data_IF_037601145311
#
_entry.id   IF_037601145311
#
_cell.length_a   1.000
_cell.length_b   1.000
_cell.length_c   1.000
_cell.angle_alpha   90.00
_cell.angle_beta   90.00
_cell.angle_gamma   90.00
#
_symmetry.space_group_name_H-M   'P 1'
#
loop_
_entity.id
_entity.type
_entity.pdbx_description
1 polymer ?
#
# COMPACT_ATOMS: atom_id res chain seq x y z
N UNK A 1 -2.05 36.91 -19.35
CA UNK A 1 -2.40 35.89 -18.62
C UNK A 1 -2.37 35.88 -16.85
N UNK A 2 -3.19 36.90 -16.22
CA UNK A 2 -2.71 36.92 -15.00
C UNK A 2 -3.52 35.80 -14.04
N UNK A 3 -2.08 34.83 -13.67
CA UNK A 3 -2.55 33.45 -12.94
C UNK A 3 -3.20 34.35 -11.57
N UNK A 4 -4.24 34.31 -11.17
CA UNK A 4 -4.50 34.37 -9.29
C UNK A 4 -4.62 33.49 -8.88
N UNK A 5 -4.15 33.55 -6.97
CA UNK A 5 -3.56 32.77 -5.90
C UNK A 5 -4.46 31.50 -5.46
N UNK A 6 -5.10 30.48 -5.97
CA UNK A 6 -6.01 29.46 -5.60
C UNK A 6 -4.96 29.08 -4.26
N UNK A 7 -3.65 29.44 -4.26
CA UNK A 7 -2.64 28.84 -3.02
C UNK A 7 -3.11 29.87 -1.80
N UNK A 8 -3.75 30.76 -1.71
CA UNK A 8 -3.95 32.12 -0.92
C UNK A 8 -5.01 31.97 -0.25
N UNK A 9 -6.35 30.86 -1.16
CA UNK A 9 -7.38 30.81 -0.56
C UNK A 9 -7.49 29.92 0.40
N UNK A 10 -6.45 28.55 0.27
CA UNK A 10 -6.69 27.33 0.80
C UNK A 10 -6.15 27.54 1.75
N UNK A 11 -5.02 28.36 1.57
CA UNK A 11 -4.07 29.25 3.04
C UNK A 11 -4.73 29.82 3.76
N UNK A 12 -5.68 30.66 3.31
CA UNK A 12 -6.84 31.34 4.10
C UNK A 12 -8.05 30.37 4.85
N UNK A 13 -8.11 29.49 4.17
CA UNK A 13 -9.42 28.35 4.81
C UNK A 13 -8.76 28.08 6.03
N UNK A 14 -7.06 27.17 5.90
CA UNK A 14 -6.89 27.15 7.33
C UNK A 14 -6.45 27.63 7.88
N UNK A 15 -6.39 29.28 7.86
CA UNK A 15 -5.91 30.60 8.80
C UNK A 15 -7.90 30.61 9.98
N UNK A 16 -8.67 30.13 9.05
CA UNK A 16 -9.74 31.07 9.30
C UNK A 16 -10.79 29.61 10.42
N UNK A 17 -10.44 28.43 9.96
CA UNK A 17 -10.51 27.11 10.47
C UNK A 17 -9.47 27.33 12.20
N UNK A 18 -8.62 28.07 12.02
CA UNK A 18 -7.65 27.94 13.17
C UNK A 18 -7.88 28.67 14.30
N UNK A 19 -9.18 29.85 13.91
CA UNK A 19 -9.30 30.64 14.88
C UNK A 19 -11.23 30.13 15.30
N UNK A 20 -11.18 29.57 15.04
CA UNK A 20 -12.46 29.03 15.38
C UNK A 20 -12.29 27.74 16.46
N UNK A 21 -11.28 27.06 16.23
CA UNK A 21 -10.77 26.04 16.68
C UNK A 21 -10.64 26.44 18.64
N UNK A 22 -11.38 25.42 19.31
CA UNK A 22 -11.31 25.31 20.83
C UNK A 22 -9.23 24.84 21.00
N UNK A 23 -9.12 24.62 20.58
CA UNK A 23 -7.54 24.38 20.76
C UNK A 23 -6.67 23.66 19.44
N UNK A 24 -5.24 23.88 19.59
CA UNK A 24 -4.65 23.47 18.59
C UNK A 24 -3.43 22.45 19.94
N UNK A 25 -3.82 21.12 19.27
CA UNK A 25 -2.44 20.07 20.02
C UNK A 25 -1.86 19.99 19.04
N UNK A 26 -0.28 20.64 19.41
CA UNK A 26 1.24 19.87 18.96
C UNK A 26 1.79 18.80 20.13
N UNK A 27 1.30 17.70 19.73
CA UNK A 27 1.76 16.44 20.96
C UNK A 27 3.26 16.61 21.09
N UNK A 28 3.73 15.80 19.89
CA UNK A 28 5.13 15.55 19.39
C UNK A 28 5.38 15.51 18.09
N UNK A 29 6.77 16.18 17.85
CA UNK A 29 6.89 15.90 16.33
C UNK A 29 6.61 14.62 16.04
N UNK A 30 6.33 14.24 14.60
CA UNK A 30 5.80 13.30 13.69
C UNK A 30 4.53 13.18 13.99
N UNK A 31 4.13 13.30 15.10
CA UNK A 31 2.47 13.10 15.40
C UNK A 31 1.38 14.03 14.32
N UNK A 32 1.92 15.03 13.58
CA UNK A 32 1.74 16.21 13.23
C UNK A 32 0.94 17.26 14.04
N UNK A 33 -0.12 17.92 13.17
CA UNK A 33 -1.22 19.01 14.30
C UNK A 33 -2.51 18.74 14.10
N UNK A 34 -2.83 18.52 15.00
CA UNK A 34 -4.64 18.29 15.86
C UNK A 34 -5.62 19.99 16.01
N UNK A 35 -6.60 20.17 15.10
CA UNK A 35 -7.54 21.12 15.52
C UNK A 35 -8.70 20.27 16.13
N UNK A 36 -8.94 20.88 17.14
CA UNK A 36 -10.51 20.36 17.75
C UNK A 36 -11.24 21.39 17.92
N UNK A 37 -12.18 21.52 17.45
CA UNK A 37 -13.88 22.04 17.03
C UNK A 37 -14.02 22.34 18.99
N UNK A 38 -15.11 23.63 18.81
CA UNK A 38 -15.35 24.14 20.58
C UNK A 38 -16.55 23.13 20.88
N UNK A 39 -16.79 22.25 20.23
CA UNK A 39 -17.75 20.90 20.73
C UNK A 39 -17.43 19.86 20.85
N UNK A 40 -16.24 19.31 20.38
CA UNK A 40 -15.25 18.62 20.27
C UNK A 40 -15.49 17.46 19.49
N UNK A 41 -16.81 17.55 18.52
CA UNK A 41 -17.69 16.81 17.78
C UNK A 41 -16.56 16.37 16.34
N UNK A 42 -15.74 17.81 16.30
CA UNK A 42 -14.57 17.53 14.61
C UNK A 42 -13.56 17.73 15.54
N UNK A 43 -12.27 17.08 14.40
CA UNK A 43 -11.73 16.79 14.45
C UNK A 43 -10.41 17.20 13.35
N UNK A 44 -9.40 17.76 12.89
CA UNK A 44 -8.43 17.96 11.45
C UNK A 44 -7.08 17.88 12.67
N UNK A 45 -6.60 16.24 11.80
CA UNK A 45 -5.27 16.03 12.12
C UNK A 45 -4.40 16.45 10.68
N UNK A 46 -3.73 16.98 10.86
CA UNK A 46 -2.52 17.62 9.55
C UNK A 46 -1.15 16.92 9.99
N UNK A 47 -1.00 16.56 8.76
CA UNK A 47 0.68 15.68 8.82
C UNK A 47 0.93 15.35 7.67
N UNK A 48 2.44 15.64 7.66
CA UNK A 48 3.44 15.19 6.58
C UNK A 48 4.10 14.19 6.43
N UNK A 49 4.72 13.83 5.13
CA UNK A 49 6.06 13.42 5.36
C UNK A 49 7.32 13.06 4.10
N UNK A 50 8.36 12.65 4.20
CA UNK A 50 8.70 13.04 2.97
C UNK A 50 9.99 11.61 3.26
N UNK A 51 9.95 10.87 1.66
CA UNK A 51 10.64 9.77 1.90
C UNK A 51 11.86 10.11 0.56
N UNK A 52 13.11 10.72 1.09
CA UNK A 52 14.23 10.78 -0.06
C UNK A 52 14.62 8.81 -0.19
N UNK A 53 15.35 8.97 -1.34
CA UNK A 53 15.82 7.29 -1.61
C UNK A 53 17.03 7.85 -2.73
N UNK A 54 18.13 6.97 -2.53
CA UNK A 54 19.75 7.18 -2.89
C UNK A 54 18.66 5.61 -3.98
N UNK A 55 19.73 4.64 -5.07
CA UNK A 55 20.10 3.85 -5.32
C UNK A 55 20.54 3.29 -6.46
N UNK A 56 21.71 2.77 -6.47
CA UNK A 56 22.72 1.91 -7.22
C UNK A 56 22.35 0.57 -7.76
N UNK A 57 22.78 0.34 -9.03
CA UNK A 57 21.77 -0.80 -9.43
C UNK A 57 22.64 -1.42 -10.49
N UNK A 58 23.91 -2.49 -10.14
CA UNK A 58 24.53 -3.15 -11.09
C UNK A 58 23.81 -4.35 -11.57
N UNK A 59 23.99 -4.62 -13.03
CA UNK A 59 23.12 -5.73 -13.96
C UNK A 59 24.31 -6.45 -14.68
N UNK A 60 24.06 -7.78 -14.91
CA UNK A 60 24.59 -8.26 -15.49
C UNK A 60 24.91 -7.82 -16.97
N UNK A 61 26.02 -7.36 -18.01
CA UNK A 61 26.06 -6.95 -18.63
C UNK A 61 25.87 -5.62 -19.23
N UNK A 62 25.41 -4.76 -18.48
CA UNK A 62 25.12 -3.46 -17.68
C UNK A 62 25.89 -2.63 -17.47
N UNK A 63 26.56 -1.12 -17.58
CA UNK A 63 26.79 0.02 -16.89
C UNK A 63 25.85 0.02 -15.93
N UNK A 64 26.62 -0.12 -14.52
CA UNK A 64 25.93 0.86 -13.23
C UNK A 64 25.18 1.78 -12.92
N UNK A 65 23.68 1.77 -13.04
CA UNK A 65 22.74 2.97 -12.44
C UNK A 65 23.24 3.71 -11.38
N UNK A 66 23.45 5.23 -11.46
CA UNK A 66 23.32 5.94 -9.68
C UNK A 66 21.75 6.51 -10.11
N UNK A 67 20.81 6.36 -9.06
CA UNK A 67 19.87 7.51 -9.12
C UNK A 67 19.12 7.77 -7.54
N UNK A 68 19.04 9.80 -7.68
CA UNK A 68 18.59 10.05 -6.41
C UNK A 68 17.21 11.03 -6.62
N UNK A 69 16.18 10.23 -6.13
CA UNK A 69 14.94 10.71 -6.15
C UNK A 69 14.12 11.33 -4.39
N UNK A 70 12.87 12.14 -4.67
CA UNK A 70 12.29 11.92 -3.56
C UNK A 70 10.87 11.13 -3.71
N UNK A 71 11.54 9.94 -3.02
CA UNK A 71 10.41 8.55 -3.26
C UNK A 71 8.99 8.72 -3.04
N UNK A 72 8.84 9.46 -2.06
CA UNK A 72 7.42 9.83 -1.08
C UNK A 72 7.22 11.48 -0.87
N UNK A 73 6.66 12.32 -1.03
CA UNK A 73 6.03 13.42 -0.49
C UNK A 73 4.52 13.37 -0.15
N UNK A 74 4.55 13.73 1.04
CA UNK A 74 3.29 13.12 1.17
C UNK A 74 2.20 14.14 2.04
N UNK A 75 0.98 14.27 2.09
CA UNK A 75 0.29 15.30 2.68
C UNK A 75 -0.77 14.32 3.13
N UNK A 76 -1.56 14.54 4.65
CA UNK A 76 -2.66 14.18 5.08
C UNK A 76 -3.14 14.67 5.78
N UNK A 77 -4.98 14.18 6.32
CA UNK A 77 -5.59 15.33 6.99
C UNK A 77 -6.79 14.17 6.84
N UNK A 78 -6.76 13.79 8.58
CA UNK A 78 -7.59 12.57 9.39
C UNK A 78 -8.20 13.27 10.52
N UNK A 79 -9.33 12.70 10.51
CA UNK A 79 -10.20 13.11 11.87
C UNK A 79 -11.55 12.52 12.33
N UNK A 80 -12.25 13.52 12.16
CA UNK A 80 -13.92 13.10 13.03
C UNK A 80 -14.75 14.26 12.53
N UNK A 81 -16.07 14.15 12.06
CA UNK A 81 -16.68 15.23 11.56
C UNK A 81 -18.38 15.33 11.81
N UNK A 82 -18.76 16.30 12.78
CA UNK A 82 -20.00 16.62 13.41
C UNK A 82 -20.09 15.49 14.78
N UNK A 83 -19.36 14.39 14.43
CA UNK A 83 -19.41 13.35 15.19
C UNK A 83 -18.45 12.27 15.98
N UNK A 84 -18.15 11.74 16.48
CA UNK A 84 -17.51 10.80 16.96
C UNK A 84 -17.49 9.14 15.69
N UNK A 85 -18.63 9.00 15.63
CA UNK A 85 -18.92 7.86 14.46
C UNK A 85 -18.86 8.48 13.20
N UNK A 86 -18.25 9.34 12.60
CA UNK A 86 -18.17 10.22 10.99
C UNK A 86 -16.67 10.17 11.30
N UNK A 87 -15.61 9.40 10.71
CA UNK A 87 -14.23 9.64 10.51
C UNK A 87 -14.25 9.98 9.18
N UNK A 88 -13.15 10.60 8.99
CA UNK A 88 -12.33 10.78 7.50
C UNK A 88 -10.92 10.82 7.37
N UNK A 89 -10.42 10.20 5.84
CA UNK A 89 -8.80 10.59 6.06
C UNK A 89 -9.00 11.21 4.06
N UNK A 90 -7.88 11.93 4.39
CA UNK A 90 -7.64 12.24 2.46
C UNK A 90 -6.12 12.35 2.87
N UNK A 91 -5.48 11.68 2.21
CA UNK A 91 -3.80 11.46 1.90
C UNK A 91 -3.93 12.07 0.26
N UNK A 92 -3.09 13.06 0.07
CA UNK A 92 -2.09 13.80 -0.91
C UNK A 92 -1.17 13.07 -1.29
N UNK A 93 -0.49 12.59 -2.92
CA UNK A 93 0.85 12.14 -2.78
C UNK A 93 1.18 13.26 -3.75
N UNK A 94 1.96 13.58 -3.73
CA UNK A 94 3.26 14.56 -4.31
C UNK A 94 4.54 14.44 -5.21
N UNK A 95 5.08 13.24 -4.90
CA UNK A 95 6.40 12.91 -5.50
C UNK A 95 5.84 12.31 -6.93
N UNK A 96 7.04 12.89 -7.48
CA UNK A 96 7.02 12.04 -9.31
C UNK A 96 6.54 11.06 -9.42
N UNK A 97 6.36 10.18 -8.72
CA UNK A 97 6.16 8.35 -8.92
C UNK A 97 4.33 8.35 -8.15
N UNK A 98 4.00 9.19 -7.27
CA UNK A 98 2.48 9.23 -7.11
C UNK A 98 1.71 10.16 -8.33
N UNK A 99 2.31 11.19 -8.56
CA UNK A 99 1.62 11.69 -9.90
C UNK A 99 1.91 11.45 -11.18
N UNK A 100 2.55 10.76 -11.75
CA UNK A 100 3.44 10.49 -13.21
C UNK A 100 1.79 10.23 -14.11
N UNK A 101 2.28 10.49 -14.97
CA UNK A 101 1.19 11.00 -16.09
C UNK A 101 1.37 9.32 -16.39
N UNK A 102 0.39 8.68 -17.07
CA UNK A 102 0.27 7.14 -17.78
C UNK A 102 -0.75 7.31 -18.82
N UNK A 103 -0.18 6.48 -19.64
CA UNK A 103 -1.27 6.75 -21.06
C UNK A 103 -2.31 5.80 -20.88
N UNK A 104 -2.83 6.10 -19.65
CA UNK A 104 -4.39 6.00 -19.25
C UNK A 104 -5.38 6.92 -18.95
N UNK A 105 -5.20 8.17 -20.18
CA UNK A 105 -5.78 9.71 -20.71
C UNK A 105 -7.55 8.76 -20.38
N UNK A 106 -8.03 7.64 -20.77
CA UNK A 106 -9.26 7.39 -21.53
C UNK A 106 -10.04 6.94 -20.01
N UNK A 107 -9.19 6.26 -18.81
CA UNK A 107 -9.75 6.38 -17.55
C UNK A 107 -9.54 7.69 -16.84
N UNK A 108 -8.68 8.22 -16.67
CA UNK A 108 -8.49 9.18 -15.48
C UNK A 108 -8.13 10.69 -16.19
N UNK A 109 -8.20 10.62 -17.17
CA UNK A 109 -8.31 11.96 -18.17
C UNK A 109 -7.05 12.62 -17.75
N UNK A 110 -6.94 13.65 -18.23
CA UNK A 110 -5.49 14.66 -18.19
C UNK A 110 -4.96 14.74 -16.69
N UNK A 111 -5.80 14.49 -15.89
CA UNK A 111 -5.30 15.62 -14.31
C UNK A 111 -4.12 14.45 -13.44
N UNK A 112 -3.49 15.62 -12.69
CA UNK A 112 -2.31 14.52 -11.76
C UNK A 112 -3.41 13.62 -10.57
N UNK A 113 -2.85 12.77 -10.77
CA UNK A 113 -3.35 11.39 -10.29
C UNK A 113 -2.50 11.71 -8.67
N UNK A 114 -2.97 12.94 -7.61
CA UNK A 114 -2.70 13.08 -6.82
C UNK A 114 -3.05 12.26 -5.62
N UNK A 115 -4.45 12.16 -5.90
CA UNK A 115 -5.56 11.52 -4.42
C UNK A 115 -4.77 10.44 -4.21
N UNK A 116 -4.55 9.80 -3.01
CA UNK A 116 -3.90 8.19 -2.65
C UNK A 116 -5.38 8.20 -1.85
N UNK A 117 -5.50 8.28 -0.72
CA UNK A 117 -6.81 8.05 -0.15
C UNK A 117 -8.22 9.53 0.39
N UNK A 118 -9.13 9.14 0.13
CA UNK A 118 -10.75 10.26 0.22
C UNK A 118 -11.39 9.16 0.51
N UNK A 119 -11.93 9.17 1.73
CA UNK A 119 -12.66 8.36 2.58
C UNK A 119 -13.49 8.67 3.42
N UNK A 120 -14.71 8.52 3.73
CA UNK A 120 -15.43 8.31 5.28
C UNK A 120 -15.90 7.52 5.21
N UNK A 121 -15.90 7.15 6.78
CA UNK A 121 -16.06 6.01 7.45
C UNK A 121 -16.63 6.21 8.33
N UNK A 122 -17.73 5.36 8.43
CA UNK A 122 -19.14 5.44 9.33
C UNK A 122 -19.25 4.23 10.61
N UNK A 123 -18.90 4.77 11.71
CA UNK A 123 -19.42 3.75 12.74
C UNK A 123 -20.58 2.94 12.86
N UNK A 124 -21.04 2.13 12.02
CA UNK A 124 -22.50 1.27 12.24
C UNK A 124 -23.12 0.97 13.95
N UNK A 125 -22.11 0.60 14.36
CA UNK A 125 -22.00 0.05 15.94
C UNK A 125 -20.89 -0.39 16.29
N UNK A 126 -20.90 -0.82 17.50
CA UNK A 126 -19.26 -1.41 18.32
C UNK A 126 -18.66 -2.77 17.34
N UNK A 127 -17.78 -1.94 16.92
CA UNK A 127 -16.81 -3.15 16.22
C UNK A 127 -16.90 -2.89 14.78
N UNK A 128 -18.36 -2.31 14.18
CA UNK A 128 -18.61 -2.46 12.79
C UNK A 128 -18.55 -1.04 11.67
N UNK A 129 -17.94 -0.89 11.14
CA UNK A 129 -17.54 0.22 10.51
C UNK A 129 -17.94 0.19 9.04
N UNK A 130 -18.60 1.00 8.09
CA UNK A 130 -18.93 0.99 6.59
C UNK A 130 -17.89 1.92 6.55
N UNK A 131 -17.03 2.11 5.10
CA UNK A 131 -16.08 3.58 4.34
C UNK A 131 -16.93 3.35 2.90
N UNK A 132 -16.86 4.01 2.50
CA UNK A 132 -17.23 5.04 1.28
C UNK A 132 -16.28 5.77 0.94
N UNK A 133 -15.76 5.54 0.08
CA UNK A 133 -15.19 6.52 -1.29
C UNK A 133 -13.92 5.72 -1.70
N UNK A 134 -12.05 6.26 -2.26
CA UNK A 134 -11.35 6.18 -2.58
C UNK A 134 -10.30 5.74 -1.00
N UNK A 135 -10.06 3.76 -1.30
CA UNK A 135 -8.65 3.68 -0.12
C UNK A 135 -8.15 2.41 -0.59
N UNK A 136 -7.38 1.83 0.38
CA UNK A 136 -6.89 0.66 0.53
C UNK A 136 -7.70 -0.45 0.19
N UNK A 137 -7.84 -1.31 -0.37
CA UNK A 137 -8.63 -2.29 -0.66
C UNK A 137 -8.08 -3.50 0.66
N UNK A 138 -8.98 -4.23 0.96
CA UNK A 138 -8.45 -5.41 2.28
C UNK A 138 -7.48 -6.44 1.78
N UNK A 139 -6.64 -5.87 0.63
CA UNK A 139 -5.42 -6.81 0.18
C UNK A 139 -4.53 -7.68 1.33
N UNK A 140 -3.53 -8.16 0.47
CA UNK A 140 -2.04 -8.59 1.28
C UNK A 140 -1.45 -7.45 2.30
N UNK A 141 -1.11 -8.22 3.35
CA UNK A 141 -0.91 -7.64 4.82
C UNK A 141 0.11 -6.43 4.01
N UNK A 142 1.38 -6.78 3.39
CA UNK A 142 2.59 -5.92 2.77
C UNK A 142 1.89 -4.45 2.23
N UNK A 143 0.95 -4.88 1.56
CA UNK A 143 0.20 -3.42 0.94
C UNK A 143 -0.62 -2.31 1.95
N UNK A 144 -1.57 -2.96 3.07
CA UNK A 144 -2.32 -2.54 3.81
C UNK A 144 -1.51 -1.95 5.00
N UNK A 145 -0.06 -2.59 4.86
CA UNK A 145 0.87 -1.56 5.56
C UNK A 145 1.13 -0.63 5.47
N UNK A 146 1.15 0.69 5.52
CA UNK A 146 1.79 1.95 5.06
C UNK A 146 3.23 1.91 5.26
N UNK A 147 3.52 2.43 3.64
CA UNK A 147 4.80 2.94 3.24
C UNK A 147 5.76 3.25 4.60
N UNK A 148 5.54 4.40 5.38
CA UNK A 148 5.92 4.16 6.59
C UNK A 148 6.56 3.57 7.40
N UNK A 149 5.97 2.42 7.44
CA UNK A 149 5.78 1.56 8.60
C UNK A 149 6.83 0.00 8.01
N UNK A 150 7.12 0.16 6.99
CA UNK A 150 8.09 -1.22 5.96
C UNK A 150 9.08 -1.26 6.94
N UNK A 151 9.52 -2.69 7.15
CA UNK A 151 11.12 -3.07 7.42
C UNK A 151 11.62 -2.66 6.47
N UNK A 152 11.19 -3.02 5.31
CA UNK A 152 12.88 -2.50 4.18
C UNK A 152 12.33 -1.22 3.25
N UNK A 153 13.19 -0.79 2.53
CA UNK A 153 13.18 0.44 1.93
C UNK A 153 11.64 0.17 1.02
N UNK A 154 11.65 -0.76 0.18
CA UNK A 154 10.40 -1.16 -0.66
C UNK A 154 9.82 -2.65 -0.14
N UNK A 155 8.48 -2.66 -0.52
CA UNK A 155 8.19 -3.24 -0.48
C UNK A 155 8.38 -4.96 -1.38
N UNK A 156 8.30 -6.52 -1.07
CA UNK A 156 8.43 -7.43 -2.20
C UNK A 156 7.86 -7.29 -3.60
N UNK A 157 8.75 -8.32 -4.33
CA UNK A 157 8.24 -8.14 -5.48
C UNK A 157 6.87 -8.68 -5.66
N UNK A 158 6.63 -9.97 -4.51
CA UNK A 158 5.02 -10.70 -4.21
C UNK A 158 4.17 -9.98 -4.58
N UNK A 159 4.23 -7.81 -3.29
CA UNK A 159 3.04 -7.16 -3.73
C UNK A 159 3.79 -6.07 -4.70
N UNK A 160 4.54 -6.13 -5.33
CA UNK A 160 4.87 -5.42 -7.05
C UNK A 160 3.73 -5.78 -7.82
N UNK A 161 3.71 -7.36 -7.65
CA UNK A 161 3.05 -8.20 -9.01
C UNK A 161 1.82 -8.42 -8.60
N UNK A 162 1.41 -8.79 -7.19
CA UNK A 162 0.45 -9.46 -6.92
C UNK A 162 -0.87 -8.60 -5.93
N UNK A 163 -0.34 -7.56 -5.50
CA UNK A 163 -1.10 -6.57 -4.82
C UNK A 163 -2.54 -5.87 -5.30
N UNK A 164 -3.60 -6.08 -4.37
CA UNK A 164 -4.87 -5.72 -4.34
C UNK A 164 -4.31 -4.09 -4.17
N UNK A 165 -4.59 -3.18 -4.26
CA UNK A 165 -4.52 -1.50 -4.17
C UNK A 165 -5.55 -1.09 -3.90
N UNK A 166 -5.79 0.27 -4.22
CA UNK A 166 -6.60 1.46 -3.96
C UNK A 166 -7.71 1.88 -5.07
N UNK A 167 -8.95 1.59 -4.27
CA UNK A 167 -10.11 1.68 -5.09
C UNK A 167 -11.20 2.23 -4.74
N UNK A 168 -12.38 3.05 -5.47
CA UNK A 168 -13.36 3.57 -5.39
C UNK A 168 -14.61 2.80 -4.92
N UNK A 169 -14.80 2.78 -4.19
CA UNK A 169 -16.51 1.78 -3.43
C UNK A 169 -16.67 1.61 -2.04
N UNK A 170 -17.60 0.96 -1.34
CA UNK A 170 -18.15 0.48 -0.39
C UNK A 170 -16.96 -0.50 0.54
N UNK A 171 -16.91 -0.37 1.41
CA UNK A 171 -16.47 -1.76 2.43
C UNK A 171 -16.60 -1.84 3.97
N UNK A 172 -17.41 -2.86 4.09
CA UNK A 172 -17.74 -3.24 5.50
C UNK A 172 -16.63 -3.66 6.27
N UNK A 173 -16.38 -3.50 7.41
CA UNK A 173 -15.51 -3.44 8.49
C UNK A 173 -16.04 -4.37 9.59
N UNK A 174 -15.88 -5.55 10.11
CA UNK A 174 -16.03 -5.70 11.54
C UNK A 174 -14.67 -6.39 12.39
N UNK A 175 -15.17 -5.94 13.59
CA UNK A 175 -14.44 -6.85 14.51
C UNK A 175 -15.17 -8.07 15.56
N UNK A 176 -14.63 -9.46 15.63
CA UNK A 176 -15.20 -10.09 16.62
C UNK A 176 -14.40 -10.10 18.22
N UNK A 177 -14.55 -9.97 19.25
CA UNK A 177 -13.75 -10.58 19.99
C UNK A 177 -14.72 -11.80 20.59
N UNK A 178 -13.55 -12.94 20.68
CA UNK A 178 -13.79 -14.09 20.81
C UNK A 178 -12.71 -14.53 22.15
N UNK A 179 -13.40 -14.19 23.74
CA UNK A 179 -12.35 -13.88 24.89
C UNK A 179 -11.15 -13.41 24.25
N UNK A 180 -9.87 -13.96 24.36
CA UNK A 180 -8.76 -13.03 23.88
C UNK A 180 -8.47 -13.14 22.60
N UNK A 181 -8.83 -13.95 21.57
CA UNK A 181 -8.61 -14.04 20.15
C UNK A 181 -9.36 -13.07 19.79
N UNK A 182 -9.21 -12.73 18.74
CA UNK A 182 -9.81 -12.07 17.74
C UNK A 182 -10.09 -12.55 16.26
N UNK A 183 -11.22 -11.91 15.91
CA UNK A 183 -11.37 -12.21 14.12
C UNK A 183 -11.43 -10.55 13.70
N UNK A 184 -10.98 -10.32 12.46
CA UNK A 184 -11.01 -8.58 11.93
C UNK A 184 -12.20 -9.41 10.44
N UNK A 185 -13.23 -9.25 9.86
CA UNK A 185 -13.66 -9.78 8.59
C UNK A 185 -13.34 -8.21 7.78
N UNK A 186 -13.04 -8.25 6.72
CA UNK A 186 -13.25 -6.83 6.03
C UNK A 186 -13.62 -7.03 4.73
N UNK A 187 -14.77 -6.86 3.87
CA UNK A 187 -15.39 -7.06 2.56
C UNK A 187 -15.66 -5.71 1.69
N UNK A 188 -15.67 -5.91 1.05
CA UNK A 188 -15.54 -4.62 0.04
C UNK A 188 -16.34 -4.53 -1.61
N UNK A 189 -16.73 -3.54 -2.28
CA UNK A 189 -17.28 -3.84 -3.57
C UNK A 189 -17.09 -2.17 -3.95
N UNK A 190 -15.97 -2.84 -4.88
CA UNK A 190 -15.25 -1.62 -5.84
C UNK A 190 -15.41 -1.35 -7.28
N UNK A 191 -14.78 -0.47 -8.14
CA UNK A 191 -15.39 -0.01 -9.40
C UNK A 191 -14.02 -1.07 -10.18
N UNK A 192 -12.93 -1.43 -9.51
CA UNK A 192 -11.53 -2.33 -10.06
C UNK A 192 -10.65 -1.96 -10.93
N UNK A 193 -10.69 -0.72 -11.38
CA UNK A 193 -9.94 0.23 -12.50
C UNK A 193 -8.93 0.88 -11.61
N UNK A 194 -8.95 0.77 -10.27
CA UNK A 194 -7.85 1.68 -9.49
C UNK A 194 -8.43 3.09 -8.77
N UNK A 195 -7.33 3.70 -8.44
CA UNK A 195 -7.57 5.38 -7.65
C UNK A 195 -7.57 6.24 -9.20
N UNK A 196 -8.58 7.79 -8.74
CA UNK A 196 -8.34 8.43 -9.48
C UNK A 196 -9.14 8.23 -10.75
N UNK A 197 -9.95 7.09 -10.77
CA UNK A 197 -11.00 6.65 -12.51
C UNK A 197 -11.90 7.94 -12.67
N UNK A 198 -12.04 8.31 -13.34
CA UNK A 198 -13.36 9.27 -14.10
C UNK A 198 -14.13 8.73 -14.93
N UNK A 199 -13.77 7.60 -15.59
CA UNK A 199 -14.41 7.03 -16.57
C UNK A 199 -14.98 5.27 -16.10
N UNK A 200 -15.77 5.10 -15.64
CA UNK A 200 -15.90 3.18 -15.42
C UNK A 200 -15.77 2.61 -16.95
N UNK A 201 -15.11 1.59 -17.08
CA UNK A 201 -15.37 0.09 -18.10
C UNK A 201 -16.73 0.03 -18.31
N UNK A 202 -17.10 -0.67 -19.12
CA UNK A 202 -18.32 -1.64 -19.47
C UNK A 202 -18.74 -2.87 -18.37
N UNK A 203 -17.72 -2.85 -18.08
CA UNK A 203 -17.48 -4.50 -17.21
C UNK A 203 -18.36 -4.58 -15.46
N UNK A 204 -17.93 -5.38 -14.86
CA UNK A 204 -18.40 -5.55 -13.51
C UNK A 204 -17.30 -4.67 -12.35
N UNK A 205 -17.85 -5.37 -11.03
CA UNK A 205 -16.92 -4.79 -10.21
C UNK A 205 -15.84 -5.76 -9.68
N UNK A 206 -15.16 -5.15 -8.67
CA UNK A 206 -14.23 -5.54 -7.51
C UNK A 206 -14.90 -6.27 -6.71
N UNK A 207 -14.64 -7.35 -6.09
CA UNK A 207 -15.27 -8.25 -5.21
C UNK A 207 -14.06 -8.74 -4.29
N UNK A 208 -14.24 -7.98 -3.01
CA UNK A 208 -12.68 -8.03 -1.97
C UNK A 208 -13.11 -8.63 -1.21
N UNK A 209 -12.60 -9.87 -0.27
CA UNK A 209 -13.02 -10.47 0.97
C UNK A 209 -11.81 -10.91 1.85
N UNK A 210 -11.78 -10.74 3.48
CA UNK A 210 -10.83 -11.14 3.81
C UNK A 210 -10.94 -11.13 5.32
N UNK A 211 -10.76 -12.03 6.06
CA UNK A 211 -10.70 -12.78 6.97
C UNK A 211 -9.36 -12.92 7.87
N UNK A 212 -8.90 -11.78 9.04
CA UNK A 212 -7.73 -12.11 9.51
C UNK A 212 -7.95 -12.66 11.18
N UNK A 213 -7.24 -13.79 11.40
CA UNK A 213 -7.17 -14.09 13.12
C UNK A 213 -6.11 -13.96 14.07
N UNK A 214 -6.59 -13.11 14.87
CA UNK A 214 -5.73 -13.07 15.96
C UNK A 214 -5.32 -14.25 17.13
N UNK A 215 -5.37 -15.15 17.34
CA UNK A 215 -5.18 -16.31 18.34
C UNK A 215 -4.51 -15.60 19.50
N UNK A 216 -3.68 -14.82 19.89
CA UNK A 216 -3.15 -14.32 20.93
C UNK A 216 -3.57 -13.11 21.34
N UNK A 217 -4.75 -12.52 20.67
CA UNK A 217 -5.39 -11.21 20.77
C UNK A 217 -4.26 -9.49 20.17
N UNK A 218 -4.50 -8.66 20.21
CA UNK A 218 -4.05 -8.01 19.51
C UNK A 218 -2.56 -7.59 19.98
N UNK A 219 -1.86 -6.68 18.72
CA UNK A 219 -0.64 -6.56 18.77
C UNK A 219 -0.67 -4.89 19.18
N UNK A 220 0.15 -4.56 20.45
CA UNK A 220 0.52 -3.61 21.10
C UNK A 220 0.41 -2.15 19.93
N UNK A 221 -0.49 -1.03 19.85
CA UNK A 221 -0.31 -0.17 18.99
C UNK A 221 -0.90 -0.87 17.65
N UNK A 222 -1.58 -1.84 17.61
CA UNK A 222 -1.77 -2.02 15.77
C UNK A 222 -0.72 -2.53 15.38
N UNK A 223 0.26 -3.45 16.20
CA UNK A 223 1.63 -3.86 15.82
C UNK A 223 1.86 -4.90 14.54
N UNK A 224 0.45 -5.52 14.18
CA UNK A 224 0.11 -6.24 12.97
C UNK A 224 0.42 -5.29 11.82
N UNK A 225 0.29 -3.98 11.69
CA UNK A 225 0.45 -3.31 10.74
C UNK A 225 1.64 -2.49 10.75
N UNK A 226 2.31 -3.00 11.06
CA UNK A 226 3.97 -2.42 10.58
C UNK A 226 4.90 -3.66 10.87
N UNK A 227 5.65 -3.35 9.78
CA UNK A 227 6.77 -4.35 9.46
C UNK A 227 7.84 -4.91 10.56
N UNK A 228 8.14 -4.12 11.26
CA UNK A 228 9.27 -4.08 12.75
C UNK A 228 8.57 -4.18 13.92
N UNK A 229 9.30 -4.99 15.22
CA UNK A 229 8.45 -5.13 16.21
C UNK A 229 9.16 -3.80 17.19
N UNK A 230 8.71 -2.55 16.35
CA UNK A 230 9.14 -1.25 17.43
C UNK A 230 8.46 -1.50 18.48
N UNK A 231 7.72 -2.10 18.96
CA UNK A 231 6.88 -2.23 20.34
C UNK A 231 7.70 -3.44 21.44
N UNK A 232 7.98 -4.04 21.07
CA UNK A 232 8.78 -4.93 21.63
C UNK A 232 7.83 -5.89 22.38
N UNK A 233 6.72 -6.51 21.58
CA UNK A 233 5.61 -7.29 21.87
C UNK A 233 5.92 -7.93 23.69
N UNK A 234 5.97 -7.98 24.46
CA UNK A 234 6.78 -8.45 25.43
C UNK A 234 5.84 -10.33 25.53
N UNK A 235 4.45 -10.57 25.44
CA UNK A 235 4.21 -11.42 24.94
C UNK A 235 3.95 -11.92 23.09
N UNK A 236 4.15 -13.24 23.20
CA UNK A 236 3.84 -13.43 21.39
C UNK A 236 2.86 -13.12 20.73
N UNK A 237 2.67 -12.60 19.82
CA UNK A 237 1.53 -12.17 18.68
C UNK A 237 1.86 -12.44 17.42
N UNK A 238 0.44 -13.04 17.12
CA UNK A 238 0.24 -13.91 15.77
C UNK A 238 -1.25 -13.31 15.50
N UNK A 239 -0.78 -12.81 14.02
CA UNK A 239 -2.09 -12.41 13.24
C UNK A 239 -1.88 -13.47 11.57
N UNK A 240 -3.06 -14.34 11.25
CA UNK A 240 -2.68 -14.97 9.99
C UNK A 240 -4.24 -14.23 9.71
N UNK A 241 -4.05 -14.28 8.10
CA UNK A 241 -4.90 -13.59 7.35
C UNK A 241 -5.20 -14.39 5.71
N UNK A 242 -6.44 -14.49 4.92
CA UNK A 242 -6.79 -14.97 3.70
C UNK A 242 -7.27 -14.22 3.21
N UNK A 243 -7.27 -13.74 2.02
CA UNK A 243 -8.19 -12.35 0.79
C UNK A 243 -8.38 -13.35 -0.40
N UNK A 244 -9.72 -13.45 -0.47
CA UNK A 244 -9.94 -13.40 -2.02
C UNK A 244 -10.66 -11.91 -2.61
N UNK A 245 -10.30 -12.03 -4.19
CA UNK A 245 -10.99 -11.07 -4.91
C UNK A 245 -11.46 -11.54 -6.04
N UNK A 246 -12.16 -11.06 -6.52
CA UNK A 246 -12.41 -11.35 -7.70
C UNK A 246 -12.74 -10.09 -8.67
N UNK A 247 -11.77 -9.63 -9.43
CA UNK A 247 -12.37 -7.90 -10.19
C UNK A 247 -12.94 -8.69 -11.80
N UNK A 248 -14.73 -8.70 -11.88
CA UNK A 248 -15.29 -9.20 -13.16
C UNK A 248 -14.62 -7.44 -14.07
N UNK A 249 -14.33 -8.09 -15.72
CA UNK A 249 -14.02 -7.15 -16.52
C UNK A 249 -13.22 -6.10 -16.41
N UNK A 250 -12.27 -6.77 -15.74
CA UNK A 250 -10.81 -5.85 -15.39
C UNK A 250 -9.92 -5.32 -16.95
N UNK A 251 -10.01 -4.03 -17.19
CA UNK A 251 -9.07 -3.80 -18.09
C UNK A 251 -7.87 -3.58 -18.02
N UNK A 252 -6.99 -3.58 -17.02
CA UNK A 252 -5.30 -3.83 -16.62
C UNK A 252 -4.80 -4.64 -16.64
N UNK A 253 -3.84 -5.14 -16.66
CA UNK A 253 -2.81 -6.43 -16.36
C UNK A 253 -3.37 -7.18 -15.09
N UNK A 254 -3.07 -6.09 -14.03
CA UNK A 254 -3.18 -6.60 -12.52
C UNK A 254 -5.07 -6.24 -11.93
N UNK A 255 -5.77 -5.48 -12.80
CA UNK A 255 -6.95 -5.12 -11.78
C UNK A 255 -6.58 -3.76 -11.27
N UNK A 256 -6.54 -3.73 -10.70
CA UNK A 256 -6.19 -1.71 -9.77
C UNK A 256 -5.00 -0.94 -10.77
N UNK A 257 -4.04 -2.02 -11.06
CA UNK A 257 -2.46 -1.63 -11.33
C UNK A 257 -2.03 -2.32 -12.71
N UNK A 258 -1.23 -2.09 -13.39
CA UNK A 258 -0.61 -2.74 -14.51
C UNK A 258 -1.25 -1.38 -16.14
N UNK A 259 -0.55 -1.54 -16.97
CA UNK A 259 -0.83 -1.02 -18.40
C UNK A 259 -2.08 -1.56 -18.92
N UNK A 260 -2.87 -0.32 -19.41
CA UNK A 260 -4.34 -0.87 -20.44
C UNK A 260 -3.81 -1.77 -20.93
N UNK A 261 -5.04 -2.66 -21.19
CA UNK A 261 -5.09 -4.04 -21.99
C UNK A 261 -6.31 -3.14 -23.23
N UNK A 262 -5.73 -2.82 -24.60
CA UNK A 262 -6.09 -2.59 -25.66
C UNK A 262 -6.29 -3.46 -27.01
N UNK A 263 -7.85 -3.46 -27.37
CA UNK A 263 -7.24 -4.27 -29.20
C UNK A 263 -6.57 -3.27 -30.37
N UNK A 264 -6.61 -3.94 -30.94
CA UNK A 264 -6.15 -2.94 -32.57
C UNK A 264 -7.00 -1.17 -32.85
N UNK A 265 -7.95 -1.61 -32.10
CA UNK A 265 -8.54 -0.04 -32.36
C UNK A 265 -8.68 0.54 -30.86
N UNK A 266 -8.28 0.26 -30.12
CA UNK A 266 -7.87 1.04 -29.19
C UNK A 266 -8.80 0.87 -27.82
N UNK A 267 -9.83 -0.17 -28.24
CA UNK A 267 -11.34 -0.65 -27.31
C UNK A 267 -10.59 -1.46 -26.29
N UNK A 268 -11.25 -1.62 -25.41
CA UNK A 268 -10.80 -2.01 -23.76
C UNK A 268 -10.75 -3.55 -23.96
N UNK A 269 -9.65 -4.37 -23.15
CA UNK A 269 -9.92 -5.70 -23.26
C UNK A 269 -10.07 -6.52 -21.94
N UNK A 270 -11.38 -6.87 -21.42
CA UNK A 270 -11.69 -7.18 -20.48
C UNK A 270 -11.40 -8.63 -19.91
N UNK A 271 -11.17 -8.69 -19.10
CA UNK A 271 -10.69 -10.00 -18.42
C UNK A 271 -11.36 -9.90 -16.79
N UNK A 272 -11.84 -11.47 -16.44
CA UNK A 272 -11.85 -11.00 -15.12
C UNK A 272 -11.01 -11.84 -14.64
N UNK A 273 -10.32 -11.34 -13.20
CA UNK A 273 -9.10 -11.92 -12.32
C UNK A 273 -9.45 -12.31 -11.27
N UNK A 274 -9.02 -13.14 -10.87
CA UNK A 274 -9.04 -14.30 -9.75
C UNK A 274 -7.52 -14.32 -8.94
N UNK A 275 -7.85 -13.52 -7.51
CA UNK A 275 -6.83 -13.63 -6.83
C UNK A 275 -7.02 -14.34 -5.66
N UNK A 276 -6.31 -15.07 -4.98
CA UNK A 276 -6.10 -15.22 -3.43
C UNK A 276 -4.92 -15.37 -3.04
N UNK A 277 -5.04 -14.91 -1.36
CA UNK A 277 -3.87 -14.45 -0.85
C UNK A 277 -3.70 -15.01 0.50
N UNK A 278 -3.05 -15.58 1.30
CA UNK A 278 -2.63 -15.68 2.49
C UNK A 278 -1.25 -14.58 3.61
N UNK A 279 -1.70 -14.71 4.18
CA UNK A 279 -0.44 -13.91 5.40
C UNK A 279 -0.30 -14.20 6.62
N UNK A 280 0.75 -14.57 7.61
CA UNK A 280 1.20 -14.27 8.72
C UNK A 280 1.91 -12.87 9.06
N UNK A 281 1.86 -12.42 10.50
CA UNK A 281 2.39 -11.80 11.05
C UNK A 281 2.83 -12.24 12.52
N UNK A 282 4.09 -12.51 12.65
CA UNK A 282 4.61 -13.02 14.57
C UNK A 282 5.23 -11.44 14.74
N UNK A 283 5.46 -11.58 15.98
CA UNK A 283 6.24 -10.75 16.78
C UNK A 283 6.11 -11.00 18.12
N UNK A 284 7.49 -10.53 18.83
CA UNK A 284 7.80 -11.09 19.78
C UNK A 284 9.21 -10.99 20.41
N UNK A 285 9.14 -9.58 21.48
CA UNK A 285 10.40 -9.15 21.87
C UNK A 285 11.46 -8.62 21.19
N UNK A 286 11.63 -7.67 19.57
CA UNK A 286 11.86 -7.22 18.65
C UNK A 286 12.32 -8.26 17.56
N UNK A 287 11.96 -9.58 17.65
CA UNK A 287 11.75 -10.77 16.56
C UNK A 287 9.96 -10.45 15.85
N UNK A 288 10.38 -9.77 14.44
CA UNK A 288 9.27 -9.86 13.62
C UNK A 288 9.22 -11.03 12.65
N UNK A 289 8.28 -11.67 12.43
CA UNK A 289 8.44 -12.37 11.00
C UNK A 289 7.32 -12.32 9.79
N UNK A 290 7.31 -12.02 8.81
CA UNK A 290 5.86 -12.09 7.77
C UNK A 290 6.64 -12.58 6.75
N UNK A 291 5.22 -13.03 6.27
CA UNK A 291 4.92 -13.89 5.21
C UNK A 291 4.37 -13.87 4.42
N UNK A 292 4.18 -14.04 2.81
CA UNK A 292 2.86 -13.64 2.30
C UNK A 292 2.70 -14.73 0.85
N UNK A 293 1.84 -15.56 0.47
CA UNK A 293 1.55 -16.08 -0.93
C UNK A 293 0.70 -14.96 -1.33
N UNK A 294 0.56 -15.54 -2.83
CA UNK A 294 -0.49 -14.63 -3.48
C UNK A 294 -0.64 -16.14 -4.63
N UNK A 295 -1.90 -15.74 -4.92
CA UNK A 295 -1.97 -16.45 -6.97
C UNK A 295 -2.99 -15.26 -7.31
N UNK A 296 -2.98 -15.47 -8.41
CA UNK A 296 -3.28 -14.45 -9.42
C UNK A 296 -3.62 -15.16 -10.78
N UNK A 297 -5.53 -15.02 -11.41
CA UNK A 297 -4.92 -15.96 -12.65
C UNK A 297 -6.26 -14.44 -13.36
N UNK A 298 -6.33 -14.77 -15.04
CA UNK A 298 -7.26 -14.13 -15.67
C UNK A 298 -7.93 -15.69 -16.35
N UNK A 299 -9.38 -14.84 -16.81
CA UNK A 299 -10.47 -15.90 -17.54
C UNK A 299 -9.74 -16.18 -18.89
N UNK A 300 -9.14 -14.91 -19.62
CA UNK A 300 -8.65 -14.88 -20.68
C UNK A 300 -7.56 -16.03 -20.50
N UNK A 301 -6.44 -16.58 -20.15
CA UNK A 301 -5.78 -17.36 -19.96
C UNK A 301 -4.46 -16.56 -21.25
N UNK A 302 -4.72 -17.66 -22.16
CA UNK A 302 -3.33 -16.85 -22.56
C UNK A 302 -3.17 -16.47 -24.18
N UNK A 303 -3.51 -14.56 -23.32
CA UNK A 303 -3.68 -13.69 -24.23
C UNK A 303 -2.96 -12.54 -24.27
N UNK A 304 -2.72 -11.83 -25.62
CA UNK A 304 -1.67 -10.88 -25.28
C UNK A 304 -2.63 -9.66 -26.08
N UNK A 305 -2.53 -8.42 -25.95
CA UNK A 305 -3.24 -7.32 -26.49
C UNK A 305 -2.42 -6.91 -27.66
N UNK A 306 -2.78 -5.75 -28.59
CA UNK A 306 -2.21 -5.41 -29.54
C UNK A 306 -1.03 -4.69 -29.26
N UNK A 307 -0.85 -4.35 -27.92
CA UNK A 307 1.22 -3.56 -27.48
C UNK A 307 1.79 -4.93 -26.93
N UNK A 308 1.10 -6.81 -27.15
CA UNK A 308 1.87 -7.17 -26.74
C UNK A 308 1.99 -7.54 -24.99
N UNK A 309 1.11 -7.11 -24.42
CA UNK A 309 0.87 -6.95 -22.65
C UNK A 309 -0.01 -7.95 -22.70
N UNK A 310 0.03 -8.91 -21.46
CA UNK A 310 -0.51 -10.12 -20.93
C UNK A 310 -0.87 -9.26 -19.78
N UNK A 311 -1.85 -10.21 -19.02
CA UNK A 311 -2.63 -10.01 -17.81
C UNK A 311 -1.70 -10.82 -16.45
N UNK A 312 -1.45 -10.05 -15.92
CA UNK A 312 -0.92 -10.37 -14.52
C UNK A 312 -1.64 -12.42 -13.99
N UNK A 313 -0.39 -13.62 -14.16
CA UNK A 313 -1.08 -14.94 -13.71
C UNK A 313 0.21 -15.44 -13.59
N UNK A 314 0.06 -15.85 -12.15
CA UNK A 314 1.29 -16.33 -11.55
C UNK A 314 0.87 -16.70 -9.81
N UNK A 315 1.98 -17.48 -9.61
CA UNK A 315 2.36 -17.33 -8.09
C UNK A 315 3.06 -16.87 -7.26
N UNK A 316 3.14 -16.68 -6.27
CA UNK A 316 4.21 -16.04 -5.31
C UNK A 316 4.21 -15.76 -3.95
N UNK A 317 5.52 -16.10 -3.59
CA UNK A 317 5.54 -16.18 -2.14
C UNK A 317 6.65 -15.10 -1.61
N UNK A 318 6.46 -14.81 -0.33
CA UNK A 318 7.51 -13.92 0.27
C UNK A 318 7.75 -14.58 1.59
N UNK A 319 8.98 -14.01 2.60
CA UNK A 319 8.90 -14.34 3.70
C UNK A 319 10.37 -13.21 4.25
N UNK A 320 10.09 -12.53 5.14
CA UNK A 320 10.49 -11.88 5.83
C UNK A 320 11.20 -11.79 7.40
N UNK A 321 11.99 -12.03 8.07
CA UNK A 321 12.40 -12.10 9.46
C UNK A 321 13.27 -10.79 9.85
N UNK A 322 13.12 -10.44 10.80
CA UNK A 322 13.72 -8.99 11.44
C UNK A 322 14.42 -8.95 13.07
N UNK A 323 15.12 -8.70 13.37
CA UNK A 323 15.40 -8.66 14.90
C UNK A 323 16.00 -7.15 15.21
N UNK A 324 14.91 -6.52 15.86
CA UNK A 324 15.41 -5.22 16.71
C UNK A 324 15.80 -5.01 17.94
N UNK A 325 17.17 -4.45 17.54
CA UNK A 325 17.93 -4.48 18.83
C UNK A 325 17.22 -3.38 19.96
N UNK A 326 18.09 -3.71 21.36
CA UNK A 326 17.43 -2.54 22.04
C UNK A 326 17.92 -1.06 22.03
N UNK A 327 19.26 -0.94 21.44
CA UNK A 327 19.22 0.53 20.49
C UNK A 327 18.66 0.78 19.39
N UNK A 328 17.88 0.50 19.42
CA UNK A 328 16.91 0.63 17.78
C UNK A 328 17.28 0.35 16.55
N UNK A 329 18.61 -0.11 16.53
CA UNK A 329 19.12 -0.73 15.36
C UNK A 329 18.10 -2.31 14.78
N UNK A 330 17.97 -2.27 13.52
CA UNK A 330 17.19 -3.46 13.26
C UNK A 330 18.20 -4.20 11.98
N UNK A 331 18.37 -5.11 11.74
CA UNK A 331 19.00 -6.14 10.68
C UNK A 331 17.57 -7.53 10.93
N UNK A 332 17.34 -7.33 9.13
CA UNK A 332 16.17 -8.02 8.77
C UNK A 332 16.82 -8.54 7.25
N UNK A 333 16.62 -9.94 7.53
CA UNK A 333 16.49 -10.66 6.00
C UNK A 333 15.20 -11.08 4.91
N UNK A 334 14.78 -10.92 3.54
CA UNK A 334 13.95 -11.25 2.98
C UNK A 334 14.08 -12.02 1.98
N UNK A 335 13.50 -12.83 1.79
CA UNK A 335 13.40 -14.09 0.15
C UNK A 335 12.21 -14.37 -0.17
N UNK A 336 11.93 -13.60 -1.84
CA UNK A 336 10.79 -13.47 -2.33
C UNK A 336 11.13 -14.20 -3.79
N UNK A 337 9.69 -15.00 -4.17
CA UNK A 337 10.04 -15.78 -5.27
C UNK A 337 8.57 -15.65 -6.14
N UNK A 338 8.88 -15.23 -7.48
CA UNK A 338 7.70 -15.33 -8.05
C UNK A 338 7.61 -16.10 -9.49
N UNK A 339 6.66 -17.47 -9.83
CA UNK A 339 6.29 -17.77 -10.93
C UNK A 339 5.53 -17.45 -11.40
N UNK A 340 5.49 -17.57 -13.17
CA UNK A 340 4.11 -17.25 -13.84
C UNK A 340 3.53 -18.33 -13.90
N UNK A 341 2.54 -18.56 -14.36
CA UNK A 341 1.20 -19.94 -14.34
C UNK A 341 1.93 -20.64 -15.45
N UNK A 342 2.66 -21.73 -15.34
CA UNK A 342 3.02 -22.95 -16.27
C UNK A 342 2.23 -22.77 -17.66
N UNK A 343 2.78 -22.83 -18.74
CA UNK A 343 2.08 -22.93 -20.08
C UNK A 343 1.07 -21.66 -20.34
N UNK A 344 1.04 -20.63 -19.42
CA UNK A 344 0.41 -19.21 -19.59
C UNK A 344 1.28 -17.84 -19.87
N UNK A 345 1.42 -17.42 -21.17
CA UNK A 345 1.43 -15.90 -21.15
C UNK A 345 1.21 -14.77 -20.01
N UNK A 346 1.98 -14.17 -19.16
CA UNK A 346 1.94 -13.78 -18.36
C UNK A 346 2.92 -12.42 -18.18
N UNK A 347 2.21 -11.14 -17.57
CA UNK A 347 3.30 -9.45 -17.43
C UNK A 347 4.25 -10.14 -16.48
N UNK A 348 4.43 -11.42 -15.88
CA UNK A 348 5.23 -11.79 -14.49
C UNK A 348 6.20 -12.49 -14.84
N UNK A 349 7.39 -12.11 -14.88
CA UNK A 349 8.46 -12.93 -15.19
C UNK A 349 9.16 -13.48 -13.49
N UNK A 350 9.85 -14.88 -13.95
CA UNK A 350 10.46 -15.88 -13.27
C UNK A 350 11.40 -15.31 -12.54
N UNK A 351 11.66 -14.84 -11.32
CA UNK A 351 12.55 -14.14 -11.05
C UNK A 351 12.88 -14.28 -9.61
N UNK A 352 13.43 -14.41 -8.56
CA UNK A 352 13.85 -14.74 -6.92
C UNK A 352 14.53 -13.45 -6.46
N UNK A 353 14.83 -13.06 -5.83
CA UNK A 353 15.35 -12.36 -4.80
C UNK A 353 15.74 -12.82 -3.48
N UNK A 354 16.78 -12.17 -2.89
CA UNK A 354 17.61 -11.90 -1.93
C UNK A 354 17.75 -10.67 -1.47
N UNK A 355 17.39 -10.31 -0.04
CA UNK A 355 17.23 -8.99 0.67
C UNK A 355 17.93 -9.10 1.70
N UNK A 356 18.84 -8.27 1.96
CA UNK A 356 19.45 -7.91 3.51
C UNK A 356 19.59 -7.22 3.70
N UNK A 357 19.04 -6.08 4.64
CA UNK A 357 18.40 -4.47 5.27
C UNK A 357 18.99 -4.78 6.48
N UNK A 358 19.58 -3.26 7.12
CA UNK A 358 19.56 -2.46 7.79
C UNK A 358 18.92 -1.44 8.26
N UNK A 359 18.44 -1.34 9.24
CA UNK A 359 17.53 0.12 10.06
C UNK A 359 18.19 0.92 10.79
N UNK A 360 17.83 2.39 10.93
CA UNK A 360 17.80 2.59 12.07
C UNK A 360 17.21 3.33 12.58
N UNK A 361 16.31 3.50 13.55
CA UNK A 361 14.84 4.32 14.02
C UNK A 361 15.50 5.09 15.00
N UNK A 362 15.51 6.65 14.94
CA UNK A 362 15.62 7.82 15.72
C UNK A 362 14.17 7.98 17.07
N UNK A 363 13.26 8.12 16.04
CA UNK A 363 11.85 8.25 16.40
C UNK A 363 11.00 7.43 16.07
N UNK A 364 10.88 6.18 16.38
CA UNK A 364 9.94 4.93 15.70
C UNK A 364 10.56 5.18 13.77
N UNK A 365 9.06 5.09 13.61
CA UNK A 365 8.81 5.44 11.77
C UNK A 365 9.01 6.88 11.77
N UNK A 366 8.97 7.84 12.31
CA UNK A 366 9.15 9.15 12.26
C UNK A 366 10.04 9.88 11.74
N UNK A 367 11.11 9.33 12.68
CA UNK A 367 12.69 9.38 11.75
C UNK A 367 13.56 8.29 11.65
N UNK A 368 13.68 7.57 10.66
CA UNK A 368 14.30 6.65 10.59
C UNK A 368 15.68 6.75 8.82
N UNK A 369 16.85 5.95 9.48
CA UNK A 369 17.67 5.72 8.13
C UNK A 369 17.53 4.34 7.80
N UNK A 370 16.97 3.50 6.83
CA UNK A 370 17.22 2.33 6.04
C UNK A 370 18.30 2.40 4.95
N UNK A 371 18.57 1.32 5.06
CA UNK A 371 19.76 0.21 3.97
C UNK A 371 19.44 -0.80 3.57
N UNK A 372 18.92 -1.08 2.62
CA UNK A 372 19.34 -2.61 2.02
C UNK A 372 19.91 -2.60 0.97
N UNK A 373 20.04 -4.19 0.74
CA UNK A 373 21.19 -4.93 -0.22
C UNK A 373 20.52 -6.15 -1.01
N UNK A 374 19.86 -5.66 -2.36
CA UNK A 374 19.29 -7.12 -3.04
C UNK A 374 19.47 -7.72 -4.10
N UNK A 375 19.34 -8.84 -3.69
CA UNK A 375 20.33 -9.77 -5.05
C UNK A 375 19.21 -10.20 -5.69
N UNK A 376 19.24 -10.17 -6.91
CA UNK A 376 17.48 -10.11 -7.26
C UNK A 376 18.46 -11.41 -9.05
N UNK A 377 17.73 -12.78 -9.01
CA UNK A 377 17.99 -13.88 -10.80
C UNK A 377 16.54 -13.89 -11.31
N UNK A 378 16.66 -13.09 -12.90
CA UNK A 378 15.52 -13.99 -13.10
C UNK A 378 16.26 -15.68 -13.92
N UNK A 379 14.64 -16.11 -13.62
CA UNK A 379 15.16 -17.71 -13.98
C UNK A 379 14.08 -17.49 -15.07
N UNK A 380 14.87 -16.85 -16.28
CA UNK A 380 14.06 -17.60 -17.66
C UNK A 380 15.34 -17.66 -18.49
N UNK A 381 14.79 -19.08 -19.24
CA UNK A 381 15.19 -20.45 -20.21
C UNK A 381 16.49 -19.97 -20.86
N UNK A 382 17.05 -18.82 -21.14
CA UNK A 382 18.42 -18.61 -21.99
C UNK A 382 19.33 -18.05 -21.06
N UNK A 383 19.63 -16.63 -20.69
CA UNK A 383 20.67 -16.30 -19.59
C UNK A 383 20.20 -15.45 -18.48
N UNK A 384 20.47 -16.74 -17.56
CA UNK A 384 20.48 -15.78 -15.92
C UNK A 384 20.63 -14.17 -15.87
N UNK A 385 19.23 -13.32 -15.99
CA UNK A 385 19.97 -11.72 -15.73
C UNK A 385 19.78 -11.84 -14.08
N UNK A 386 20.84 -11.13 -13.53
CA UNK A 386 21.34 -11.04 -11.95
C UNK A 386 21.25 -9.31 -11.97
N UNK A 387 20.71 -9.17 -11.06
CA UNK A 387 21.16 -7.90 -10.23
C UNK A 387 21.69 -7.47 -8.78
N UNK A 388 22.13 -6.69 -8.88
CA UNK A 388 22.71 -6.14 -7.28
C UNK A 388 22.20 -4.90 -7.13
N UNK A 389 21.17 -4.86 -6.26
CA UNK A 389 20.62 -3.28 -5.84
C UNK A 389 20.94 -3.14 -4.66
N UNK A 390 21.54 -1.99 -4.06
CA UNK A 390 21.81 -0.71 -2.96
C UNK A 390 20.93 0.38 -3.01
N UNK A 391 20.10 -0.05 -1.87
CA UNK A 391 19.44 1.79 -1.28
C UNK A 391 19.46 2.36 -0.19
N UNK A 392 19.39 3.19 -0.20
CA UNK A 392 19.29 3.97 1.14
C UNK A 392 18.63 5.07 1.08
N UNK A 393 17.58 5.56 2.07
CA UNK A 393 16.35 6.10 2.19
C UNK A 393 16.40 6.44 3.77
N UNK A 394 16.25 7.92 3.45
CA UNK A 394 15.56 8.69 4.70
C UNK A 394 14.44 8.98 4.82
N UNK A 395 13.56 8.91 6.41
CA UNK A 395 12.39 8.66 6.45
C UNK A 395 12.19 10.06 7.22
N UNK A 396 11.36 11.40 7.49
CA UNK A 396 11.07 12.03 7.85
C UNK A 396 9.85 12.56 7.91
N UNK A 397 8.94 11.92 9.07
CA UNK A 397 7.50 12.56 9.08
C UNK A 397 6.89 13.42 10.59
N UNK A 398 6.32 14.29 9.90
CA UNK A 398 5.64 15.77 10.97
C UNK A 398 4.35 16.15 10.83
#
# INVERSE_FOLDING_TARGET
>A
MKTKPLFVVALALFIGSALSAQSVEFDTWGKGIKFVSKDSNSTIKASARIQNLMILTSETGEVPTFNGLTRRARLKFDGQAFSPRIKYKIELGLSNRDTKFTSDAQLVGATSRIILDAVVKYNLFKGTDLWFGQTKLPGNRERVISSQKLQFVDRSNVNSKFNIDRDFGFQLRHKYMLGESIIKLAEAISLGEGRNVINTNSGGFDYTGRIEFLPMGEFEGKGDYFGSDLKREESPKLSIGVTGDFNQGAVRQGGQLGKLMVDSTGAFVESDLTSILADMMFKYQGVSFMAEVAYKESSRGNYTDFNGNAFRQGFGYNGQLGYLFKSNYEIAGRYTRIMPLSGMVSAIDHTEQFTLGVSKYFKGHNLKVQTDLTYERALTTIFANEKLIFRLQTELAF
#
